data_IF_894161067682
#
_entry.id   IF_894161067682
#
_cell.length_a   1.000
_cell.length_b   1.000
_cell.length_c   1.000
_cell.angle_alpha   90.00
_cell.angle_beta   90.00
_cell.angle_gamma   90.00
#
_symmetry.space_group_name_H-M   'P 1'
#
loop_
_entity.id
_entity.type
_entity.pdbx_description
1 polymer ?
#
# COMPACT_ATOMS: atom_id res chain seq x y z
N UNK A 1 8.24 1.20 0.43
CA UNK A 1 7.36 1.61 -1.38
C UNK A 1 7.24 -0.14 -1.58
N UNK A 2 5.95 -0.42 -2.07
CA UNK A 2 5.89 -1.53 -2.36
C UNK A 2 5.78 -1.37 -3.97
N UNK A 3 5.59 -2.28 -5.22
CA UNK A 3 6.42 -2.30 -6.25
C UNK A 3 5.10 -3.27 -6.71
N UNK A 4 4.47 -2.44 -7.90
CA UNK A 4 3.43 -3.51 -8.72
C UNK A 4 4.10 -3.90 -10.36
N UNK A 5 5.81 -3.25 -10.22
CA UNK A 5 6.28 -2.99 -11.82
C UNK A 5 6.63 -3.78 -12.49
N UNK A 6 6.82 -5.13 -11.61
CA UNK A 6 7.20 -6.37 -12.20
C UNK A 6 6.02 -7.42 -12.68
N UNK A 7 4.92 -7.09 -12.32
CA UNK A 7 3.77 -7.68 -12.29
C UNK A 7 3.07 -7.39 -13.47
N UNK A 8 3.23 -5.63 -14.03
CA UNK A 8 2.45 -5.44 -15.39
C UNK A 8 3.97 -5.33 -16.61
N UNK A 9 4.82 -5.03 -15.56
CA UNK A 9 5.85 -5.45 -17.07
C UNK A 9 5.82 -7.01 -17.68
N UNK A 10 5.34 -7.81 -17.03
CA UNK A 10 5.67 -9.14 -17.35
C UNK A 10 4.12 -9.41 -18.06
N UNK A 11 2.90 -8.90 -17.56
CA UNK A 11 1.89 -8.62 -18.54
C UNK A 11 2.39 -7.94 -19.72
N UNK A 12 3.30 -7.12 -20.28
CA UNK A 12 3.09 -6.59 -21.04
C UNK A 12 4.58 -7.54 -22.02
N UNK A 13 5.04 -8.65 -21.40
CA UNK A 13 6.00 -8.96 -21.82
C UNK A 13 7.37 -8.44 -22.35
N UNK A 14 7.96 -7.68 -21.46
CA UNK A 14 8.67 -6.56 -21.64
C UNK A 14 9.43 -7.49 -20.77
N UNK A 15 11.00 -7.20 -21.09
CA UNK A 15 11.82 -7.61 -20.08
C UNK A 15 12.69 -6.77 -18.85
N UNK A 16 13.36 -7.05 -18.27
CA UNK A 16 13.60 -5.74 -17.22
C UNK A 16 14.97 -5.22 -17.85
N UNK A 17 15.67 -5.66 -18.99
CA UNK A 17 16.79 -4.38 -19.97
C UNK A 17 15.66 -3.87 -21.05
N UNK A 18 14.70 -4.19 -21.10
CA UNK A 18 14.08 -3.49 -22.58
C UNK A 18 13.13 -2.46 -21.68
N UNK A 19 12.71 -2.85 -20.14
CA UNK A 19 11.93 -1.71 -19.72
C UNK A 19 13.07 -0.65 -19.02
N UNK A 20 14.56 -0.89 -18.95
CA UNK A 20 15.51 -0.23 -18.31
C UNK A 20 15.52 0.85 -20.05
N UNK A 21 15.86 0.54 -21.01
CA UNK A 21 16.19 0.98 -22.19
C UNK A 21 15.10 1.78 -22.41
N UNK A 22 13.65 1.55 -22.08
CA UNK A 22 12.58 2.42 -22.49
C UNK A 22 12.50 3.97 -21.60
N UNK A 23 13.03 3.29 -20.48
CA UNK A 23 12.94 4.20 -19.14
C UNK A 23 14.47 4.84 -19.16
N UNK A 24 15.52 4.80 -20.17
CA UNK A 24 16.57 5.31 -19.58
C UNK A 24 17.50 4.72 -18.50
N UNK A 25 17.48 4.05 -17.62
CA UNK A 25 18.09 3.82 -16.61
C UNK A 25 18.89 2.11 -16.86
N UNK A 26 19.46 1.97 -15.65
CA UNK A 26 20.37 0.39 -15.96
C UNK A 26 19.01 -0.64 -15.57
N UNK A 27 19.47 -1.94 -15.96
CA UNK A 27 18.95 -2.84 -15.63
C UNK A 27 19.00 -3.61 -14.32
N UNK A 28 19.53 -3.17 -13.83
CA UNK A 28 19.89 -2.96 -12.20
C UNK A 28 18.73 -1.96 -11.09
N UNK A 29 18.66 -0.41 -11.98
CA UNK A 29 17.75 0.06 -11.42
C UNK A 29 16.25 -0.57 -11.46
N UNK A 30 15.91 -0.95 -12.84
CA UNK A 30 14.67 -1.76 -12.73
C UNK A 30 14.49 -2.87 -11.56
N UNK A 31 15.56 -3.63 -11.52
CA UNK A 31 15.56 -4.82 -10.49
C UNK A 31 15.61 -4.82 -9.05
N UNK A 32 16.22 -3.46 -8.55
CA UNK A 32 16.22 -2.67 -7.21
C UNK A 32 14.13 -1.93 -7.31
N UNK A 33 13.68 -1.44 -8.38
CA UNK A 33 12.31 -0.86 -8.48
C UNK A 33 11.44 -1.78 -7.77
N UNK A 34 11.84 -3.39 -8.86
CA UNK A 34 10.83 -4.53 -8.48
C UNK A 34 10.88 -5.22 -7.43
N UNK A 35 11.77 -5.18 -6.94
CA UNK A 35 12.00 -5.57 -5.47
C UNK A 35 11.06 -4.68 -4.00
N UNK A 36 11.15 -3.33 -4.88
CA UNK A 36 10.90 -1.84 -3.24
C UNK A 36 12.01 -1.61 -2.71
N UNK A 37 13.20 -2.24 -3.13
CA UNK A 37 14.39 -1.60 -2.58
C UNK A 37 14.99 -0.09 -2.79
N UNK A 38 14.35 0.54 -4.17
CA UNK A 38 14.50 1.69 -4.45
C UNK A 38 13.63 2.49 -4.66
N UNK A 39 13.69 3.76 -4.25
CA UNK A 39 12.48 4.29 -4.48
C UNK A 39 12.72 5.54 -5.49
N UNK A 40 11.84 5.22 -6.72
CA UNK A 40 12.54 5.82 -8.02
C UNK A 40 12.09 7.52 -7.81
N UNK A 41 12.64 8.65 -8.40
CA UNK A 41 12.78 9.84 -8.43
C UNK A 41 11.17 9.77 -9.13
N UNK A 42 10.49 10.49 -8.65
CA UNK A 42 9.14 11.21 -9.55
C UNK A 42 8.53 11.19 -10.94
N UNK A 43 10.29 11.74 -11.61
CA UNK A 43 10.24 11.62 -13.45
C UNK A 43 9.99 10.32 -13.00
N UNK A 44 11.03 9.35 -12.97
CA UNK A 44 11.18 8.09 -13.51
C UNK A 44 10.01 7.17 -12.96
N UNK A 45 9.33 7.31 -11.64
CA UNK A 45 8.65 6.74 -11.63
C UNK A 45 6.81 6.59 -12.96
N UNK A 46 7.31 8.25 -12.99
CA UNK A 46 5.97 8.63 -14.31
C UNK A 46 6.59 7.97 -15.77
N UNK A 47 7.81 7.86 -15.85
CA UNK A 47 8.25 7.78 -16.78
C UNK A 47 8.08 6.13 -17.07
N UNK A 48 8.04 5.11 -15.78
CA UNK A 48 7.21 3.76 -16.08
C UNK A 48 6.38 3.94 -16.30
N UNK A 49 5.35 4.27 -15.70
CA UNK A 49 3.81 4.50 -15.64
C UNK A 49 3.10 5.01 -17.15
N UNK A 50 4.30 5.78 -17.49
CA UNK A 50 3.43 5.73 -19.08
C UNK A 50 4.24 4.94 -20.35
N UNK A 51 5.36 4.37 -19.98
CA UNK A 51 5.45 2.76 -20.43
C UNK A 51 4.49 1.68 -20.37
N UNK A 52 4.47 1.27 -18.73
CA UNK A 52 3.42 0.32 -18.73
C UNK A 52 1.92 0.46 -18.63
N UNK A 53 1.70 2.13 -18.78
CA UNK A 53 0.12 2.46 -19.39
C UNK A 53 -0.44 2.02 -18.09
N UNK A 54 0.38 2.41 -17.09
CA UNK A 54 -0.73 2.09 -15.86
C UNK A 54 -0.11 3.41 -15.03
N UNK A 55 -1.31 3.68 -13.74
CA UNK A 55 -1.27 4.84 -13.28
C UNK A 55 0.35 4.28 -12.10
N UNK A 56 0.68 5.70 -12.23
CA UNK A 56 1.47 5.94 -10.83
C UNK A 56 1.49 5.65 -9.69
N UNK A 57 0.40 5.81 -9.18
CA UNK A 57 -0.39 5.02 -7.90
C UNK A 57 -0.59 4.03 -8.08
N UNK A 58 -1.02 3.43 -8.90
CA UNK A 58 -1.35 1.68 -9.06
C UNK A 58 -0.04 0.82 -9.08
N UNK A 59 0.88 1.60 -9.74
CA UNK A 59 2.62 0.83 -10.08
C UNK A 59 3.02 0.97 -8.27
N UNK A 60 3.10 2.00 -7.95
CA UNK A 60 4.04 2.49 -6.62
C UNK A 60 3.07 2.97 -5.56
N UNK A 61 2.93 2.08 -4.56
CA UNK A 61 2.60 1.85 -3.13
C UNK A 61 2.96 2.09 -1.91
N UNK A 62 2.59 2.67 -0.32
CA UNK A 62 2.66 2.28 0.70
C UNK A 62 1.91 0.76 1.27
N UNK A 63 2.21 -0.26 1.71
CA UNK A 63 0.92 -0.38 2.99
C UNK A 63 0.67 0.34 3.55
N UNK A 64 -0.82 0.18 4.07
CA UNK A 64 -1.41 0.71 4.95
C UNK A 64 -0.63 0.87 6.44
N UNK A 65 -0.22 1.74 6.95
CA UNK A 65 0.42 1.27 8.49
C UNK A 65 -0.47 0.88 9.42
N UNK A 66 -1.73 0.79 9.02
CA UNK A 66 -3.20 0.02 9.84
C UNK A 66 -2.69 -1.26 9.75
N UNK A 67 -2.29 -1.86 8.43
CA UNK A 67 -2.24 -3.06 8.18
C UNK A 67 -1.37 -4.28 9.23
N UNK A 68 0.01 -3.58 9.30
CA UNK A 68 1.07 -3.81 9.89
C UNK A 68 0.99 -4.09 11.23
N UNK A 69 0.31 -2.65 11.67
CA UNK A 69 -0.37 -2.35 13.36
C UNK A 69 -1.29 -3.57 13.95
N UNK A 70 -2.15 -3.73 12.98
CA UNK A 70 -3.17 -4.56 13.34
C UNK A 70 -2.34 -5.95 13.41
N UNK A 71 -1.73 -6.81 12.56
CA UNK A 71 -1.45 -8.21 12.18
C UNK A 71 -0.58 -8.10 13.64
N UNK A 72 0.25 -6.92 14.18
CA UNK A 72 1.22 -7.09 15.56
C UNK A 72 0.67 -6.49 16.61
N UNK A 73 -1.22 -6.86 16.45
CA UNK A 73 -2.20 -6.45 17.34
C UNK A 73 -2.22 -7.78 18.06
N UNK A 74 -2.05 -7.83 19.75
CA UNK A 74 -2.60 -8.91 20.87
C UNK A 74 -3.85 -9.13 20.34
N UNK A 75 -4.76 -10.02 20.65
CA UNK A 75 -6.37 -10.53 20.34
C UNK A 75 -6.71 -9.84 21.74
N UNK A 76 -6.08 -9.63 23.32
CA UNK A 76 -6.57 -8.58 24.26
C UNK A 76 -6.67 -7.65 23.60
N UNK A 77 -5.69 -6.66 23.11
CA UNK A 77 -5.46 -5.23 22.95
C UNK A 77 -6.40 -5.03 21.89
N UNK A 78 -6.48 -5.73 20.64
CA UNK A 78 -7.93 -5.44 19.87
C UNK A 78 -9.36 -5.78 19.87
N UNK A 79 -9.77 -6.63 21.12
CA UNK A 79 -11.24 -6.55 21.44
C UNK A 79 -11.33 -5.71 22.66
N UNK A 80 -10.03 -5.35 23.51
CA UNK A 80 -10.28 -3.77 24.30
C UNK A 80 -10.65 -2.64 23.24
N UNK A 81 -10.00 -2.74 21.86
CA UNK A 81 -10.64 -1.67 21.28
C UNK A 81 -11.79 -1.57 20.88
N UNK A 82 -12.15 -2.96 20.11
CA UNK A 82 -13.75 -3.07 19.71
C UNK A 82 -14.58 -2.68 20.49
N UNK A 83 -14.34 -3.09 21.77
CA UNK A 83 -15.18 -2.93 22.99
C UNK A 83 -15.35 -1.42 23.93
N UNK A 84 -14.07 -0.16 23.83
CA UNK A 84 -14.28 1.18 23.37
C UNK A 84 -14.60 1.95 22.30
N UNK A 85 -15.10 1.05 21.36
CA UNK A 85 -15.52 1.68 19.96
C UNK A 85 -16.63 1.29 20.24
N UNK A 86 -17.63 0.57 20.68
CA UNK A 86 -18.65 -0.13 20.68
C UNK A 86 -18.87 -0.99 19.00
N UNK A 87 -17.73 -1.56 18.55
CA UNK A 87 -18.16 -2.21 17.53
C UNK A 87 -17.42 -3.66 17.49
N UNK A 88 -18.02 -4.87 16.99
CA UNK A 88 -17.34 -5.77 16.90
C UNK A 88 -16.21 -5.92 16.41
N UNK A 89 -15.51 -6.91 17.04
CA UNK A 89 -14.22 -7.06 17.02
C UNK A 89 -13.87 -7.66 15.64
N UNK A 90 -14.36 -8.44 15.00
CA UNK A 90 -14.31 -9.12 13.52
C UNK A 90 -14.38 -7.40 12.90
N UNK A 91 -14.52 -6.64 12.91
CA UNK A 91 -14.66 -5.30 12.49
C UNK A 91 -12.82 -4.71 12.33
N UNK A 92 -12.71 -5.17 13.42
CA UNK A 92 -11.41 -4.68 13.65
C UNK A 92 -10.11 -5.51 12.96
N UNK A 93 -10.60 -6.97 12.76
CA UNK A 93 -9.72 -7.98 12.20
C UNK A 93 -10.10 -7.81 10.84
N UNK A 94 -11.18 -7.16 9.98
CA UNK A 94 -11.54 -7.07 8.28
C UNK A 94 -10.64 -6.15 7.79
N UNK A 95 -10.26 -4.88 8.68
CA UNK A 95 -8.83 -4.04 8.14
C UNK A 95 -7.76 -4.36 8.34
N UNK A 96 -7.07 -5.48 8.91
CA UNK A 96 -5.98 -6.07 8.51
C UNK A 96 -6.14 -7.27 7.29
N UNK A 97 -7.24 -7.58 6.80
CA UNK A 97 -7.55 -8.82 5.86
C UNK A 97 -8.06 -8.19 4.21
N UNK A 98 -8.60 -6.72 4.32
CA UNK A 98 -9.11 -6.21 3.49
C UNK A 98 -8.40 -5.31 2.99
N UNK A 99 -8.19 -5.23 1.24
CA UNK A 99 -7.33 -4.20 0.67
C UNK A 99 -7.62 -3.08 0.76
N UNK A 100 -7.11 -1.79 0.48
CA UNK A 100 -7.58 -0.52 0.59
C UNK A 100 -8.67 0.30 0.23
N UNK A 101 -8.78 -0.42 -0.88
CA UNK A 101 -10.23 0.36 -1.94
C UNK A 101 -11.22 -0.57 -0.84
N UNK A 102 -11.37 -1.71 -0.90
CA UNK A 102 -12.45 -2.26 0.37
C UNK A 102 -12.55 -1.53 1.37
N UNK A 103 -11.57 -1.07 2.09
CA UNK A 103 -11.91 -0.57 3.37
C UNK A 103 -12.80 0.47 3.24
N UNK A 104 -12.34 1.58 2.02
CA UNK A 104 -13.22 3.07 2.13
C UNK A 104 -14.64 2.76 1.17
N UNK A 105 -15.03 1.34 0.93
CA UNK A 105 -16.03 0.70 0.55
C UNK A 105 -16.81 0.32 1.68
N UNK A 106 -16.63 -0.54 2.60
CA UNK A 106 -17.00 -1.28 3.93
C UNK A 106 -17.17 -0.34 5.05
N UNK A 107 -16.18 0.66 5.44
CA UNK A 107 -15.92 1.38 6.50
C UNK A 107 -16.51 2.78 6.01
N UNK A 108 -17.35 3.72 7.28
CA UNK A 108 -17.05 5.27 7.28
C UNK A 108 -16.25 6.00 7.88
N UNK A 109 -15.56 6.91 7.13
CA UNK A 109 -14.61 7.72 7.50
C UNK A 109 -14.64 8.19 8.90
N UNK A 110 -15.82 8.27 9.47
CA UNK A 110 -15.49 8.73 10.98
C UNK A 110 -15.56 7.31 12.12
N UNK A 111 -15.99 5.72 11.78
CA UNK A 111 -15.54 4.51 12.34
C UNK A 111 -13.86 4.46 11.97
N UNK A 112 -13.44 4.84 10.68
CA UNK A 112 -12.16 4.64 10.64
C UNK A 112 -10.97 5.38 11.16
N UNK A 113 -11.48 6.70 11.73
CA UNK A 113 -10.59 7.91 12.71
C UNK A 113 -10.68 7.71 13.97
N UNK A 114 -11.46 6.79 13.95
CA UNK A 114 -11.71 6.52 15.18
C UNK A 114 -10.95 5.18 15.83
N UNK A 115 -10.89 4.45 15.18
CA UNK A 115 -10.15 3.38 14.92
C UNK A 115 -8.66 3.98 15.16
N UNK A 116 -8.33 4.75 13.74
CA UNK A 116 -6.71 5.00 13.91
C UNK A 116 -6.69 6.00 14.97
N UNK A 117 -7.45 6.84 15.78
CA UNK A 117 -6.56 7.16 16.77
C UNK A 117 -7.11 6.56 18.31
N UNK A 118 -8.01 5.46 17.95
CA UNK A 118 -7.04 3.96 19.31
C UNK A 118 -6.15 3.71 19.02
N UNK A 119 -5.74 3.50 18.08
CA UNK A 119 -4.16 2.82 16.89
C UNK A 119 -3.24 3.83 17.79
N UNK A 120 -3.71 5.03 17.86
CA UNK A 120 -2.40 6.22 17.92
C UNK A 120 -1.90 6.45 16.55
N UNK A 121 -2.78 6.76 15.40
CA UNK A 121 -2.70 7.32 14.52
C UNK A 121 -3.59 8.45 13.55
N UNK A 122 -2.95 8.78 13.02
CA UNK A 122 -4.22 9.78 12.36
C UNK A 122 -4.66 9.17 11.74
N UNK A 123 -6.32 9.85 10.71
CA UNK A 123 -6.81 9.19 9.54
C UNK A 123 -6.01 8.92 8.28
N UNK A 124 -5.20 9.75 8.24
CA UNK A 124 -4.33 10.04 7.06
C UNK A 124 -3.54 9.06 7.25
N UNK A 125 -2.96 8.04 8.25
CA UNK A 125 -1.75 7.67 8.74
C UNK A 125 -2.36 6.29 8.18
N UNK A 126 -3.70 5.43 8.22
CA UNK A 126 -3.92 4.89 8.00
C UNK A 126 -4.10 4.71 6.24
N UNK A 127 -3.55 5.48 5.42
CA UNK A 127 -3.04 5.30 4.01
C UNK A 127 -1.69 5.88 3.80
N UNK A 128 -1.58 6.54 4.29
CA UNK A 128 -0.52 7.15 3.84
C UNK A 128 0.46 6.98 5.02
N UNK A 129 1.66 6.90 4.66
CA UNK A 129 3.31 6.91 5.62
C UNK A 129 4.18 8.65 5.60
N UNK A 130 3.70 9.16 6.18
CA UNK A 130 4.37 10.31 6.28
C UNK A 130 5.77 10.21 6.19
#
# INVERSE_FOLDING_TARGET
>A
MKSRVRKIRDEKHLTQQELADLVGVSRQTIHYIEKGDYNPSLILAYRIADVLGTPVNDLFYREAIIKDKLESLSLKKAKQIADDLNISYERIIALSEIEEEQILENFDKAELNNIAKKLGFKFDDLFEAN
#
